data_IF_395614325932
#
_entry.id   IF_395614325932
#
_cell.length_a   1.000
_cell.length_b   1.000
_cell.length_c   1.000
_cell.angle_alpha   90.00
_cell.angle_beta   90.00
_cell.angle_gamma   90.00
#
_symmetry.space_group_name_H-M   'P 1'
#
loop_
_entity.id
_entity.type
_entity.pdbx_description
1 polymer ?
#
# COMPACT_ATOMS: atom_id res chain seq x y z
N UNK A 1 -20.11 -17.89 -25.74
CA UNK A 1 -20.21 -19.32 -24.91
C UNK A 1 -19.05 -20.29 -25.28
N UNK A 2 -19.35 -20.54 -26.40
CA UNK A 2 -17.69 -21.61 -26.44
C UNK A 2 -16.14 -21.02 -26.64
N UNK A 3 -15.94 -20.06 -26.62
CA UNK A 3 -14.84 -19.19 -26.05
C UNK A 3 -14.49 -19.80 -24.88
N UNK A 4 -15.76 -18.38 -24.10
CA UNK A 4 -15.84 -18.37 -22.58
C UNK A 4 -15.60 -20.14 -21.51
N UNK A 5 -16.31 -20.90 -22.56
CA UNK A 5 -16.52 -22.88 -21.89
C UNK A 5 -15.14 -23.44 -21.82
N UNK A 6 -14.72 -22.90 -23.70
CA UNK A 6 -13.33 -23.86 -23.52
C UNK A 6 -11.56 -22.96 -22.79
N UNK A 7 -12.25 -21.58 -21.96
CA UNK A 7 -11.22 -20.75 -21.60
C UNK A 7 -10.88 -21.00 -20.10
N UNK A 8 -12.33 -21.99 -19.40
CA UNK A 8 -12.31 -22.00 -18.22
C UNK A 8 -13.08 -20.98 -17.73
N UNK A 9 -13.53 -20.13 -18.19
CA UNK A 9 -14.49 -18.88 -17.92
C UNK A 9 -16.11 -18.72 -18.04
N UNK A 10 -16.44 -20.28 -18.24
CA UNK A 10 -17.95 -20.34 -18.51
C UNK A 10 -18.85 -20.17 -17.18
N UNK A 11 -18.37 -18.67 -16.56
CA UNK A 11 -19.39 -18.61 -14.90
C UNK A 11 -20.77 -18.06 -16.01
N UNK A 12 -21.48 -18.08 -14.84
CA UNK A 12 -22.57 -17.51 -15.12
C UNK A 12 -22.85 -16.63 -15.13
N UNK A 13 -22.16 -15.26 -14.26
CA UNK A 13 -21.91 -14.36 -14.36
C UNK A 13 -21.45 -13.07 -15.92
N UNK A 14 -20.23 -14.03 -17.00
CA UNK A 14 -20.12 -13.86 -17.74
C UNK A 14 -21.07 -14.72 -19.35
N UNK A 15 -21.52 -15.59 -18.67
CA UNK A 15 -22.78 -16.55 -19.95
C UNK A 15 -23.88 -15.51 -20.13
N UNK A 16 -24.25 -14.79 -19.48
CA UNK A 16 -25.69 -13.75 -19.38
C UNK A 16 -25.39 -12.37 -20.00
N UNK A 17 -23.83 -11.96 -19.93
CA UNK A 17 -23.32 -10.78 -20.84
C UNK A 17 -22.94 -11.12 -22.32
N UNK A 18 -23.05 -12.24 -22.84
CA UNK A 18 -22.43 -12.65 -24.21
C UNK A 18 -23.07 -12.07 -25.64
N UNK A 19 -24.57 -11.65 -25.41
CA UNK A 19 -25.31 -10.52 -26.09
C UNK A 19 -24.87 -9.19 -26.02
N UNK A 20 -23.96 -8.45 -24.98
CA UNK A 20 -23.65 -7.75 -24.35
C UNK A 20 -21.98 -7.49 -24.42
N UNK A 21 -21.11 -7.61 -25.76
CA UNK A 21 -19.84 -7.81 -25.68
C UNK A 21 -18.64 -6.72 -25.10
N UNK A 22 -19.16 -5.57 -24.93
CA UNK A 22 -18.12 -4.56 -24.47
C UNK A 22 -18.63 -4.63 -22.99
N UNK A 23 -19.06 -5.05 -22.14
CA UNK A 23 -20.26 -5.50 -21.18
C UNK A 23 -19.23 -6.53 -20.59
N UNK A 24 -19.28 -7.58 -21.26
CA UNK A 24 -18.53 -8.62 -20.59
C UNK A 24 -16.70 -8.81 -20.87
N UNK A 25 -16.25 -7.79 -22.08
CA UNK A 25 -14.83 -7.80 -21.91
C UNK A 25 -14.75 -7.10 -20.33
N UNK A 26 -14.87 -5.91 -20.08
CA UNK A 26 -14.92 -5.13 -19.30
C UNK A 26 -15.24 -6.12 -17.52
N UNK A 27 -16.47 -6.97 -17.58
CA UNK A 27 -16.43 -7.61 -16.72
C UNK A 27 -15.29 -9.27 -16.45
N UNK A 28 -14.68 -9.57 -17.55
CA UNK A 28 -13.49 -10.26 -17.47
C UNK A 28 -11.91 -9.66 -17.25
N UNK A 29 -11.61 -8.61 -17.26
CA UNK A 29 -10.98 -8.04 -16.54
C UNK A 29 -10.75 -7.62 -15.30
N UNK A 30 -12.31 -7.64 -14.62
CA UNK A 30 -12.39 -7.44 -13.27
C UNK A 30 -12.24 -9.08 -12.39
N UNK A 31 -12.26 -9.91 -13.42
CA UNK A 31 -11.99 -11.70 -13.05
C UNK A 31 -10.90 -11.79 -12.13
N UNK A 32 -11.41 -12.11 -10.86
CA UNK A 32 -10.19 -12.52 -9.57
C UNK A 32 -9.00 -13.34 -9.54
N UNK A 33 -9.58 -13.72 -10.72
CA UNK A 33 -8.15 -15.01 -11.02
C UNK A 33 -7.24 -13.87 -12.00
N UNK A 34 -7.24 -12.77 -12.59
CA UNK A 34 -6.07 -11.49 -12.49
C UNK A 34 -5.39 -10.86 -11.30
N UNK A 35 -5.88 -10.80 -10.40
CA UNK A 35 -5.33 -10.69 -9.14
C UNK A 35 -4.63 -12.42 -8.39
N UNK A 36 -4.87 -13.02 -8.30
CA UNK A 36 -4.70 -14.31 -7.56
C UNK A 36 -3.31 -14.90 -8.86
N UNK A 37 -3.23 -14.47 -9.77
CA UNK A 37 -2.03 -14.91 -10.53
C UNK A 37 -0.73 -14.40 -9.89
N UNK A 38 -0.66 -13.61 -9.08
CA UNK A 38 0.59 -12.89 -8.60
C UNK A 38 1.17 -13.67 -7.41
N UNK A 39 -0.46 -14.69 -6.78
CA UNK A 39 0.12 -15.36 -5.00
C UNK A 39 0.02 -16.21 -5.84
N UNK A 40 0.17 -16.64 -6.48
CA UNK A 40 0.08 -18.63 -6.86
C UNK A 40 -0.49 -19.72 -6.16
N UNK A 41 -1.56 -18.75 -6.12
CA UNK A 41 -3.05 -19.90 -5.53
C UNK A 41 -3.70 -20.50 -6.25
N UNK A 42 -3.43 -19.78 -7.44
CA UNK A 42 -4.33 -20.91 -8.83
C UNK A 42 -3.11 -21.95 -9.39
N UNK A 43 -3.24 -23.54 -9.71
CA UNK A 43 -2.85 -24.17 -10.44
C UNK A 43 -3.37 -23.70 -11.97
N UNK A 44 -4.02 -23.17 -12.85
CA UNK A 44 -3.78 -22.37 -14.13
C UNK A 44 -4.70 -21.53 -14.07
N UNK A 45 -4.50 -20.51 -14.38
CA UNK A 45 -5.45 -19.28 -14.79
C UNK A 45 -5.51 -19.08 -15.79
N UNK A 46 -6.35 -18.16 -16.30
CA UNK A 46 -7.42 -18.04 -17.32
C UNK A 46 -6.39 -17.00 -18.56
N UNK A 47 -6.29 -16.88 -19.72
CA UNK A 47 -5.52 -16.12 -20.16
C UNK A 47 -6.92 -14.75 -20.98
N UNK A 48 -7.18 -13.95 -19.89
CA UNK A 48 -7.89 -13.28 -20.30
C UNK A 48 -7.90 -12.40 -21.84
N UNK A 49 -6.13 -11.79 -21.42
CA UNK A 49 -6.22 -10.85 -22.92
C UNK A 49 -6.47 -11.79 -24.18
N UNK A 50 -6.11 -13.16 -24.42
CA UNK A 50 -6.31 -14.15 -25.55
C UNK A 50 -7.65 -13.94 -25.70
N UNK A 51 -8.51 -14.14 -24.78
CA UNK A 51 -10.25 -14.70 -24.51
C UNK A 51 -11.06 -13.15 -25.22
N UNK A 52 -10.51 -11.78 -24.51
CA UNK A 52 -11.39 -10.68 -25.27
C UNK A 52 -10.85 -10.60 -26.49
N UNK A 53 -9.08 -10.68 -27.15
CA UNK A 53 -9.18 -10.61 -28.27
C UNK A 53 -10.07 -11.59 -29.38
N UNK A 54 -10.20 -12.53 -28.69
CA UNK A 54 -11.19 -13.37 -29.91
C UNK A 54 -12.66 -13.00 -29.56
N UNK A 55 -12.78 -12.82 -28.45
CA UNK A 55 -14.48 -11.72 -28.62
C UNK A 55 -14.51 -10.31 -29.63
N UNK A 56 -13.49 -10.02 -28.98
CA UNK A 56 -13.61 -8.39 -29.72
C UNK A 56 -13.60 -8.70 -31.50
N UNK A 57 -12.56 -9.81 -31.75
CA UNK A 57 -12.77 -10.14 -33.26
C UNK A 57 -14.20 -10.92 -34.16
N UNK A 58 -14.00 -11.17 -33.24
CA UNK A 58 -15.96 -12.04 -33.50
C UNK A 58 -17.09 -11.02 -33.19
N UNK A 59 -16.66 -10.23 -32.39
CA UNK A 59 -18.60 -9.10 -32.27
C UNK A 59 -17.81 -7.79 -33.03
N UNK A 60 -16.22 -7.47 -33.57
CA UNK A 60 -16.26 -6.39 -34.10
C UNK A 60 -15.92 -5.02 -32.75
N UNK A 61 -15.79 -5.44 -31.73
CA UNK A 61 -15.38 -4.62 -30.59
C UNK A 61 -14.31 -3.36 -30.51
N UNK A 62 -14.31 -2.40 -30.18
CA UNK A 62 -12.95 -2.02 -30.13
C UNK A 62 -12.23 -2.32 -28.99
N UNK A 63 -11.30 -3.46 -28.89
CA UNK A 63 -11.17 -3.56 -27.72
C UNK A 63 -9.94 -2.97 -27.18
N UNK A 64 -9.08 -1.93 -27.99
CA UNK A 64 -8.19 -1.01 -27.77
C UNK A 64 -8.84 0.21 -26.90
N UNK A 65 -10.00 0.79 -27.57
CA UNK A 65 -10.37 1.65 -26.44
C UNK A 65 -11.07 0.98 -25.44
N UNK A 66 -11.97 0.19 -25.24
CA UNK A 66 -12.19 -0.87 -24.00
C UNK A 66 -10.98 -0.47 -22.94
N UNK A 67 -9.77 -0.80 -23.59
CA UNK A 67 -8.60 -0.89 -22.36
C UNK A 67 -8.29 0.16 -22.32
N UNK A 68 -8.51 1.52 -23.06
CA UNK A 68 -7.66 2.39 -22.70
C UNK A 68 -8.21 3.28 -22.10
N UNK A 69 -10.06 2.88 -21.79
CA UNK A 69 -11.02 3.40 -20.91
C UNK A 69 -10.37 2.71 -19.37
N UNK A 70 -10.70 1.49 -19.16
CA UNK A 70 -9.85 0.80 -17.91
C UNK A 70 -9.11 1.29 -17.58
N UNK A 71 -7.79 1.32 -18.29
CA UNK A 71 -6.52 1.81 -17.82
C UNK A 71 -6.49 3.25 -17.38
N UNK A 72 -7.42 4.40 -18.19
CA UNK A 72 -7.58 5.62 -17.30
C UNK A 72 -8.60 5.65 -16.17
N UNK A 73 -9.11 4.81 -16.08
CA UNK A 73 -10.01 4.25 -15.12
C UNK A 73 -8.75 3.77 -13.62
N UNK A 74 -8.27 3.08 -14.02
CA UNK A 74 -7.24 2.65 -12.97
C UNK A 74 -6.09 3.55 -12.19
N UNK A 75 -5.29 4.02 -13.62
CA UNK A 75 -4.68 4.65 -13.49
C UNK A 75 -4.58 6.00 -12.42
N UNK A 76 -5.93 6.25 -12.25
CA UNK A 76 -6.68 7.05 -11.51
C UNK A 76 -7.44 6.80 -9.88
N UNK A 77 -6.67 7.16 -8.63
CA UNK A 77 -7.26 6.67 -7.31
C UNK A 77 -8.72 7.49 -7.53
N UNK A 78 -9.89 6.11 -6.79
CA UNK A 78 -10.81 7.54 -6.64
C UNK A 78 -10.74 8.40 -5.85
N UNK A 79 -9.48 9.02 -5.06
CA UNK A 79 -9.53 9.71 -3.69
C UNK A 79 -8.49 10.87 -4.40
N UNK A 80 -8.55 10.88 -5.93
CA UNK A 80 -7.74 11.95 -6.50
C UNK A 80 -8.63 13.49 -7.00
N UNK A 81 -8.17 14.50 -6.94
CA UNK A 81 -8.86 15.77 -6.96
C UNK A 81 -9.11 15.44 -8.64
N UNK A 82 -10.18 15.72 -9.03
CA UNK A 82 -10.66 15.62 -10.41
C UNK A 82 -10.09 16.71 -11.27
N UNK A 83 -10.24 16.26 -12.22
CA UNK A 83 -9.11 17.03 -13.42
C UNK A 83 -10.04 17.71 -14.33
N UNK A 84 -10.44 18.88 -13.22
CA UNK A 84 -10.28 20.27 -13.41
C UNK A 84 -10.95 21.19 -12.48
N UNK A 85 -10.18 21.35 -11.60
CA UNK A 85 -10.81 22.51 -10.46
C UNK A 85 -10.98 24.06 -11.35
N UNK A 86 -11.45 24.42 -12.43
CA UNK A 86 -11.44 25.43 -13.01
C UNK A 86 -12.36 24.79 -14.26
N UNK A 87 -13.51 25.78 -14.15
CA UNK A 87 -14.98 25.72 -14.65
C UNK A 87 -16.17 24.37 -14.08
N UNK A 88 -16.88 24.40 -13.54
CA UNK A 88 -18.44 23.83 -13.15
C UNK A 88 -18.50 22.70 -13.92
N UNK A 89 -18.64 21.52 -12.76
CA UNK A 89 -19.89 20.92 -12.12
C UNK A 89 -20.40 20.66 -11.20
N UNK A 90 -21.00 20.78 -9.87
CA UNK A 90 -21.08 20.25 -9.14
C UNK A 90 -22.00 18.87 -9.23
N UNK A 91 -21.84 18.57 -10.73
CA UNK A 91 -23.08 17.28 -11.07
C UNK A 91 -22.56 15.72 -11.18
N UNK A 92 -21.21 15.64 -11.35
CA UNK A 92 -20.62 14.51 -11.33
C UNK A 92 -20.23 13.60 -9.78
N UNK A 93 -20.55 14.26 -9.20
CA UNK A 93 -20.37 13.59 -7.62
C UNK A 93 -21.47 12.49 -7.46
N UNK A 94 -22.69 12.69 -8.09
CA UNK A 94 -23.76 12.05 -7.89
C UNK A 94 -23.89 10.54 -8.79
N UNK A 95 -22.55 10.39 -9.67
CA UNK A 95 -23.01 9.49 -11.10
C UNK A 95 -22.06 8.58 -10.62
N UNK A 96 -20.88 8.87 -9.40
CA UNK A 96 -19.98 7.43 -8.83
C UNK A 96 -20.55 6.81 -7.60
N UNK A 97 -21.74 7.42 -7.09
CA UNK A 97 -22.62 6.81 -6.28
C UNK A 97 -23.27 5.65 -6.63
N UNK A 98 -23.52 5.70 -8.37
CA UNK A 98 -25.16 4.83 -9.25
C UNK A 98 -23.64 3.90 -9.87
N UNK A 99 -22.75 3.71 -10.32
CA UNK A 99 -22.55 2.57 -10.40
C UNK A 99 -21.70 1.74 -9.39
N UNK A 100 -22.35 0.88 -9.05
CA UNK A 100 -21.97 -0.03 -8.04
C UNK A 100 -20.58 -0.82 -8.30
N UNK A 101 -19.38 0.06 -8.06
CA UNK A 101 -18.13 -0.15 -8.37
C UNK A 101 -17.78 -0.63 -7.08
N UNK A 102 -17.62 -1.91 -6.98
CA UNK A 102 -16.75 -2.71 -5.55
C UNK A 102 -15.53 -1.94 -5.36
N UNK A 103 -15.46 -1.06 -4.28
CA UNK A 103 -14.02 -0.33 -4.24
C UNK A 103 -13.01 -1.10 -4.68
N UNK A 104 -12.37 -0.93 -5.44
CA UNK A 104 -10.80 -2.23 -5.54
C UNK A 104 -9.76 -1.35 -4.93
N UNK A 105 -8.89 -2.46 -4.31
CA UNK A 105 -8.19 -1.60 -3.58
C UNK A 105 -7.09 -0.81 -4.24
N UNK A 106 -6.21 -0.11 -3.73
CA UNK A 106 -5.17 0.78 -5.02
C UNK A 106 -4.83 -0.32 -5.61
N UNK A 107 -4.01 -1.54 -4.62
CA UNK A 107 -3.34 -2.58 -5.63
C UNK A 107 -3.87 -3.26 -6.61
N UNK A 108 -5.20 -3.34 -6.12
CA UNK A 108 -5.70 -4.19 -7.39
C UNK A 108 -5.67 -3.48 -8.51
N UNK A 109 -5.94 -2.30 -8.76
CA UNK A 109 -6.16 -1.58 -10.00
C UNK A 109 -4.54 -1.50 -10.75
N UNK A 110 -3.62 -0.85 -9.84
CA UNK A 110 -2.99 -1.69 -10.70
C UNK A 110 -2.32 -3.01 -10.99
N UNK A 111 -2.59 -3.76 -10.27
CA UNK A 111 -2.62 -5.23 -10.92
C UNK A 111 -3.20 -5.59 -12.01
N UNK A 112 -4.47 -4.99 -12.24
CA UNK A 112 -5.32 -5.19 -13.27
C UNK A 112 -5.03 -3.99 -14.63
N UNK A 113 -4.28 -3.10 -14.35
CA UNK A 113 -3.28 -2.13 -15.32
C UNK A 113 -2.53 -3.18 -16.06
N UNK A 114 -1.53 -3.58 -15.21
CA UNK A 114 -0.06 -4.23 -15.50
C UNK A 114 -0.38 -4.93 -16.52
N UNK A 115 -2.10 -6.46 -16.17
CA UNK A 115 -2.31 -7.58 -16.77
C UNK A 115 -3.13 -6.70 -18.38
N UNK A 116 -3.44 -5.82 -18.14
CA UNK A 116 -4.07 -5.19 -19.63
C UNK A 116 -3.19 -4.94 -20.49
N UNK A 117 -1.75 -3.89 -19.75
CA UNK A 117 -1.03 -3.26 -20.55
C UNK A 117 0.12 -4.70 -21.03
N UNK A 118 -0.03 -6.15 -20.67
CA UNK A 118 1.12 -7.27 -21.33
C UNK A 118 -0.04 -7.40 -22.42
N UNK A 119 -1.14 -7.02 -22.93
CA UNK A 119 -1.66 -7.26 -24.42
C UNK A 119 -1.12 -6.75 -25.09
N UNK A 120 0.23 -5.86 -24.78
CA UNK A 120 -0.01 -4.61 -25.82
C UNK A 120 1.93 -4.68 -26.40
N UNK A 121 2.57 -4.68 -27.36
CA UNK A 121 3.76 -4.37 -27.26
C UNK A 121 4.79 -3.51 -26.35
N UNK A 122 5.39 -4.13 -25.93
CA UNK A 122 6.60 -3.61 -24.12
C UNK A 122 6.81 -2.35 -24.61
N UNK A 123 7.22 -1.93 -25.41
CA UNK A 123 7.69 -0.58 -25.94
C UNK A 123 6.12 0.58 -26.30
N UNK A 124 5.36 0.18 -26.53
CA UNK A 124 4.36 0.78 -27.00
C UNK A 124 3.59 1.24 -25.62
N UNK A 125 3.12 -0.10 -24.40
CA UNK A 125 2.92 0.16 -23.54
C UNK A 125 3.78 1.29 -22.42
N UNK A 126 5.42 1.08 -22.52
CA UNK A 126 5.95 1.92 -21.50
C UNK A 126 5.81 3.47 -22.41
N UNK A 127 5.46 3.20 -23.54
CA UNK A 127 5.33 4.92 -23.95
C UNK A 127 4.33 5.14 -23.61
N UNK A 128 3.21 4.72 -23.23
CA UNK A 128 1.72 5.18 -22.91
C UNK A 128 1.28 5.21 -21.57
N UNK A 129 2.39 4.55 -20.45
CA UNK A 129 2.70 5.29 -19.04
C UNK A 129 3.82 6.51 -19.25
N UNK A 130 4.58 6.17 -20.07
CA UNK A 130 5.26 7.90 -20.03
C UNK A 130 4.54 9.15 -20.20
N UNK A 131 3.42 8.59 -20.94
CA UNK A 131 2.61 10.08 -21.02
C UNK A 131 1.99 10.11 -19.44
N UNK A 132 1.34 9.55 -19.20
CA UNK A 132 0.56 9.60 -17.78
C UNK A 132 1.47 9.74 -16.40
N UNK A 133 2.88 9.31 -16.58
CA UNK A 133 3.91 9.94 -15.56
C UNK A 133 4.47 11.57 -15.88
N UNK A 134 4.29 11.88 -16.76
CA UNK A 134 5.21 13.33 -17.35
C UNK A 134 4.83 14.34 -16.43
N UNK A 135 5.16 15.37 -16.33
CA UNK A 135 5.43 17.03 -15.60
C UNK A 135 4.36 17.89 -16.72
N UNK A 136 4.27 17.38 -17.78
CA UNK A 136 3.69 18.51 -18.92
C UNK A 136 2.21 18.23 -19.17
N UNK A 137 1.74 17.24 -18.47
CA UNK A 137 -0.10 17.15 -18.25
C UNK A 137 0.12 17.27 -17.18
N UNK A 138 -1.07 18.55 -16.37
CA UNK A 138 -1.30 18.46 -15.14
C UNK A 138 -2.07 17.64 -14.36
N UNK A 139 -1.21 16.07 -14.46
CA UNK A 139 -2.49 15.14 -13.92
C UNK A 139 -1.46 15.05 -12.52
N UNK A 140 -2.88 14.11 -11.43
CA UNK A 140 -2.56 14.73 -10.14
C UNK A 140 -1.50 13.94 -9.99
N UNK A 141 -0.56 14.15 -8.47
CA UNK A 141 0.28 13.70 -8.23
C UNK A 141 0.15 11.77 -8.05
N UNK A 142 -0.53 11.24 -7.76
CA UNK A 142 -0.99 9.77 -7.36
C UNK A 142 -1.31 8.79 -8.77
N UNK A 143 -1.98 9.50 -9.71
CA UNK A 143 -1.86 9.32 -11.62
C UNK A 143 -0.19 8.63 -11.69
N UNK A 144 0.31 9.89 -11.83
CA UNK A 144 1.85 9.87 -12.07
C UNK A 144 2.50 8.93 -11.35
N UNK A 145 2.16 8.56 -10.00
CA UNK A 145 3.00 7.66 -9.28
C UNK A 145 2.62 6.07 -10.44
N UNK A 146 1.31 6.08 -10.11
CA UNK A 146 0.90 4.67 -10.85
C UNK A 146 1.14 4.09 -11.71
N UNK A 147 1.09 5.41 -12.96
CA UNK A 147 2.03 5.11 -13.65
C UNK A 147 3.46 4.60 -14.37
N UNK A 148 4.34 5.07 -13.09
CA UNK A 148 5.49 4.71 -13.08
C UNK A 148 5.97 3.71 -12.27
N UNK A 149 4.84 3.27 -11.38
CA UNK A 149 4.88 1.83 -11.10
C UNK A 149 4.04 0.77 -11.50
N UNK A 150 3.28 0.75 -12.74
CA UNK A 150 2.73 0.25 -13.67
C UNK A 150 4.04 -0.05 -14.77
N UNK A 151 5.10 1.13 -14.71
CA UNK A 151 6.15 0.83 -16.07
C UNK A 151 7.30 0.04 -15.22
N UNK A 152 7.55 -0.01 -14.02
CA UNK A 152 9.02 -0.21 -13.83
C UNK A 152 8.45 -1.94 -13.26
N UNK A 153 6.78 -2.45 -13.33
CA UNK A 153 6.35 -3.84 -13.29
C UNK A 153 6.54 -4.20 -14.34
N UNK A 154 5.94 -3.97 -15.36
CA UNK A 154 6.04 -4.42 -16.58
C UNK A 154 7.41 -4.38 -17.92
N UNK A 155 8.16 -3.16 -17.63
CA UNK A 155 9.28 -2.87 -17.95
C UNK A 155 10.35 -3.59 -17.65
N UNK A 156 11.46 -3.69 -18.78
CA UNK A 156 12.92 -4.31 -18.05
C UNK A 156 14.15 -2.69 -17.97
N UNK A 157 14.88 -2.72 -17.02
CA UNK A 157 15.52 -1.63 -16.81
C UNK A 157 15.89 -0.98 -18.33
N UNK A 158 16.12 -1.76 -19.23
CA UNK A 158 16.68 -1.13 -20.40
C UNK A 158 15.66 -0.07 -21.20
N UNK A 159 14.43 -0.97 -20.99
CA UNK A 159 13.08 -0.37 -21.72
C UNK A 159 12.71 1.15 -20.81
N UNK A 160 13.08 1.14 -19.48
CA UNK A 160 12.48 1.98 -18.57
C UNK A 160 13.81 2.90 -18.55
N UNK A 161 14.76 2.92 -19.08
CA UNK A 161 15.85 3.97 -19.09
C UNK A 161 16.03 4.79 -20.86
N UNK A 162 15.72 3.16 -21.85
CA UNK A 162 15.37 4.14 -23.12
C UNK A 162 14.26 4.98 -23.04
N UNK A 163 12.56 4.54 -22.78
CA UNK A 163 11.63 5.35 -22.93
C UNK A 163 11.57 6.99 -22.41
N UNK A 164 12.24 6.84 -20.89
CA UNK A 164 12.00 8.19 -20.02
C UNK A 164 13.34 8.71 -20.11
N UNK A 165 14.26 8.58 -20.78
CA UNK A 165 15.80 9.15 -20.75
C UNK A 165 16.80 9.22 -19.04
N UNK A 166 16.08 8.56 -18.27
CA UNK A 166 16.30 8.47 -16.96
C UNK A 166 17.00 7.54 -15.93
N UNK A 167 17.65 7.39 -15.56
CA UNK A 167 18.35 5.76 -14.67
C UNK A 167 17.17 5.35 -13.92
N UNK A 168 16.96 4.10 -13.51
CA UNK A 168 16.15 3.43 -12.42
C UNK A 168 16.36 3.91 -11.31
N UNK A 169 17.58 4.36 -10.90
CA UNK A 169 17.48 4.98 -9.41
C UNK A 169 17.20 6.60 -9.51
N UNK A 170 16.96 7.52 -10.65
CA UNK A 170 16.38 8.41 -10.48
C UNK A 170 14.80 8.43 -10.78
N UNK A 171 14.38 7.27 -11.69
CA UNK A 171 12.47 7.14 -11.32
C UNK A 171 12.11 6.60 -9.90
N UNK A 172 13.31 5.31 -9.25
CA UNK A 172 12.62 5.69 -7.88
C UNK A 172 12.81 6.21 -6.89
N UNK A 173 13.69 7.55 -7.00
CA UNK A 173 13.27 8.31 -6.09
C UNK A 173 12.39 9.79 -6.79
N UNK A 174 12.18 9.15 -8.36
CA UNK A 174 11.02 10.40 -8.19
C UNK A 174 9.29 9.85 -7.62
N UNK A 175 9.60 8.59 -7.67
CA UNK A 175 8.55 7.64 -7.40
C UNK A 175 8.73 7.48 -5.53
N UNK A 176 9.93 8.03 -5.01
CA UNK A 176 9.41 8.31 -3.75
C UNK A 176 8.68 9.51 -3.50
N UNK A 177 9.38 10.20 -4.03
CA UNK A 177 8.52 12.00 -3.85
C UNK A 177 7.35 12.26 -4.47
N UNK A 178 7.30 11.16 -5.35
CA UNK A 178 5.59 11.55 -5.66
C UNK A 178 4.45 10.81 -4.40
N UNK A 179 5.29 9.51 -3.78
CA UNK A 179 4.54 9.07 -2.83
C UNK A 179 4.33 9.73 -2.25
N UNK A 180 5.04 10.54 -1.20
CA UNK A 180 4.60 11.60 -0.12
C UNK A 180 4.40 12.66 -0.46
N UNK A 181 4.67 13.29 -2.05
CA UNK A 181 3.41 14.46 -2.24
C UNK A 181 2.09 14.07 -2.46
N UNK A 182 1.79 12.85 -3.29
CA UNK A 182 0.38 12.31 -3.17
C UNK A 182 -0.73 11.75 -1.59
N UNK A 183 0.34 11.88 -0.75
CA UNK A 183 -0.29 11.52 0.47
C UNK A 183 -0.19 13.05 1.66
N UNK A 184 0.23 13.82 1.08
CA UNK A 184 -0.06 15.37 1.62
C UNK A 184 -0.77 15.92 1.10
N UNK A 185 -1.01 15.60 -0.56
CA UNK A 185 -2.13 16.14 -1.10
C UNK A 185 -3.37 15.89 -0.57
N UNK A 186 -3.48 14.25 -0.08
CA UNK A 186 -5.14 14.07 1.06
C UNK A 186 -5.18 14.96 2.39
N UNK A 187 -4.02 15.01 2.72
CA UNK A 187 -3.88 15.76 3.74
C UNK A 187 -4.04 17.48 3.66
N UNK A 188 -4.28 17.78 2.61
CA UNK A 188 -4.43 18.96 2.06
C UNK A 188 -3.39 20.15 1.95
N UNK A 189 -2.07 19.25 1.71
CA UNK A 189 -0.95 20.17 1.73
C UNK A 189 0.26 19.51 0.49
N UNK A 190 -0.15 20.63 -0.20
CA UNK A 190 0.12 20.87 -1.51
C UNK A 190 1.94 21.22 -1.82
N UNK A 191 2.97 20.38 -2.25
CA UNK A 191 3.69 20.13 -2.85
C UNK A 191 4.06 20.26 -4.27
N UNK A 192 5.02 21.24 -5.15
CA UNK A 192 5.81 20.43 -6.24
C UNK A 192 6.57 19.27 -6.03
N UNK A 193 7.07 18.73 -6.89
CA UNK A 193 8.25 17.44 -6.96
C UNK A 193 9.58 18.57 -6.71
N UNK A 194 9.83 19.37 -7.56
CA UNK A 194 11.22 20.16 -7.03
C UNK A 194 11.10 21.06 -5.82
N UNK A 195 10.20 21.62 -5.70
CA UNK A 195 9.66 22.23 -3.99
C UNK A 195 9.69 21.11 -2.44
N UNK A 196 9.37 19.66 -2.69
CA UNK A 196 9.48 18.22 -1.98
C UNK A 196 10.64 18.23 -2.11
N UNK A 197 11.70 17.93 -3.30
CA UNK A 197 13.23 17.82 -3.32
C UNK A 197 13.88 18.37 -2.44
N UNK A 198 14.31 20.05 -2.66
CA UNK A 198 14.93 20.92 -2.45
C UNK A 198 14.64 21.47 -0.22
N UNK A 199 13.26 21.11 -0.09
CA UNK A 199 12.63 21.52 1.18
C UNK A 199 13.80 20.52 2.36
N UNK A 200 13.22 21.32 3.46
CA UNK A 200 13.83 20.55 4.65
C UNK A 200 13.18 19.45 5.37
N UNK A 201 13.09 18.24 5.13
CA UNK A 201 12.50 16.96 5.89
C UNK A 201 11.70 17.12 6.76
N UNK A 202 12.75 17.69 8.08
CA UNK A 202 12.39 17.90 9.39
C UNK A 202 11.41 19.09 9.56
N UNK A 203 11.03 19.97 8.96
CA UNK A 203 10.19 21.03 8.76
C UNK A 203 8.78 20.27 8.31
N UNK A 204 8.77 19.55 7.05
CA UNK A 204 7.54 18.65 6.83
C UNK A 204 7.16 17.92 7.75
N UNK A 205 7.97 17.39 8.37
CA UNK A 205 7.94 16.23 10.03
C UNK A 205 6.93 17.31 10.54
N UNK A 206 7.62 17.89 10.97
CA UNK A 206 7.05 19.16 12.06
C UNK A 206 5.62 19.26 11.87
N UNK A 207 4.93 19.59 10.36
CA UNK A 207 4.10 20.48 9.71
C UNK A 207 3.14 19.04 10.01
N UNK A 208 3.47 17.82 9.43
CA UNK A 208 2.91 16.61 9.59
C UNK A 208 1.95 16.61 11.41
N UNK A 209 3.26 16.39 12.49
CA UNK A 209 2.98 16.11 13.72
C UNK A 209 2.12 17.20 14.08
N UNK A 210 2.06 18.93 14.01
CA UNK A 210 1.03 20.18 14.00
C UNK A 210 -0.51 19.05 13.73
N UNK A 211 -0.72 18.78 12.23
CA UNK A 211 -1.60 18.21 12.26
C UNK A 211 -2.46 16.90 13.41
N UNK A 212 -1.67 16.20 14.01
CA UNK A 212 -1.78 15.21 14.78
C UNK A 212 -3.23 14.94 14.41
N UNK A 213 -3.41 13.89 13.04
CA UNK A 213 -4.43 13.00 12.36
C UNK A 213 -3.18 11.60 12.58
N UNK A 214 -4.07 10.53 12.67
CA UNK A 214 -3.50 9.41 12.34
C UNK A 214 -2.96 8.84 11.09
N UNK A 215 -3.20 9.32 10.22
CA UNK A 215 -2.61 9.51 8.56
C UNK A 215 -1.34 10.80 8.24
N UNK A 216 -1.81 11.77 9.52
CA UNK A 216 -0.29 12.41 9.11
C UNK A 216 0.95 11.93 9.94
N UNK A 217 0.34 11.35 11.05
CA UNK A 217 1.58 10.86 12.04
C UNK A 217 2.28 9.60 11.41
N UNK A 218 1.32 8.66 10.59
CA UNK A 218 1.71 7.65 9.78
C UNK A 218 3.12 7.72 8.93
N UNK A 219 2.76 9.58 7.66
CA UNK A 219 3.51 9.48 7.35
C UNK A 219 4.63 10.43 7.43
N UNK A 220 4.62 11.32 8.84
CA UNK A 220 5.26 11.76 9.82
C UNK A 220 6.98 10.46 9.82
N UNK A 221 6.40 9.39 10.45
CA UNK A 221 6.83 8.57 10.75
C UNK A 221 7.92 7.98 9.79
N UNK A 222 7.14 7.36 8.73
CA UNK A 222 7.73 6.72 7.22
C UNK A 222 8.62 8.27 6.70
N UNK A 223 8.13 9.69 6.80
CA UNK A 223 9.01 10.46 5.98
C UNK A 223 10.46 10.51 7.24
N UNK A 224 10.72 10.39 8.52
CA UNK A 224 11.51 9.92 9.28
C UNK A 224 12.41 8.80 8.99
N UNK A 225 11.49 7.60 8.89
CA UNK A 225 12.06 6.61 8.49
C UNK A 225 13.21 6.55 7.13
N UNK A 226 12.24 6.97 6.08
CA UNK A 226 13.01 6.94 4.99
C UNK A 226 14.10 7.83 4.52
N UNK A 227 14.13 9.20 4.92
CA UNK A 227 14.58 10.61 5.13
C UNK A 227 16.31 10.18 6.06
N UNK A 228 15.81 9.17 6.82
CA UNK A 228 16.84 8.77 7.93
C UNK A 228 17.16 9.71 8.96
N UNK A 229 16.18 10.52 9.18
CA UNK A 229 16.21 12.19 9.94
C UNK A 229 16.24 11.33 11.61
N UNK A 230 17.16 12.56 12.20
CA UNK A 230 17.38 12.21 13.62
C UNK A 230 16.69 13.38 14.52
N UNK A 231 16.19 14.15 14.63
CA UNK A 231 15.41 15.01 15.43
C UNK A 231 14.78 14.49 16.09
N UNK A 232 15.15 14.11 17.42
CA UNK A 232 14.97 13.03 18.53
C UNK A 232 13.60 13.78 19.18
N UNK A 233 13.13 15.08 19.01
CA UNK A 233 11.90 15.94 19.43
C UNK A 233 11.07 15.23 18.80
N UNK A 234 11.19 15.46 17.41
CA UNK A 234 9.83 14.75 16.78
C UNK A 234 9.97 13.69 16.32
N UNK A 235 10.64 12.36 17.02
CA UNK A 235 10.89 11.25 17.09
C UNK A 235 10.03 11.05 18.61
N UNK A 236 10.22 11.65 19.61
CA UNK A 236 9.41 11.76 20.88
C UNK A 236 7.76 11.82 20.52
N UNK A 237 7.53 13.21 20.23
CA UNK A 237 6.00 13.38 19.87
C UNK A 237 5.13 12.85 18.47
N UNK A 238 5.80 11.72 17.69
CA UNK A 238 6.01 10.83 16.61
C UNK A 238 5.35 9.14 17.35
N UNK A 239 6.27 8.64 18.44
CA UNK A 239 5.91 7.72 19.33
C UNK A 239 4.98 8.02 20.35
N UNK A 240 5.05 8.80 20.51
CA UNK A 240 3.63 9.19 21.91
C UNK A 240 2.35 9.73 20.90
N UNK A 241 2.34 10.12 19.66
CA UNK A 241 1.38 9.74 19.24
C UNK A 241 0.85 8.49 18.62
N UNK A 242 1.57 7.77 17.68
CA UNK A 242 1.72 6.67 17.56
C UNK A 242 0.77 5.50 18.63
N UNK A 243 1.70 5.91 19.86
CA UNK A 243 1.05 4.88 20.97
C UNK A 243 0.15 5.53 21.54
N UNK A 244 -0.61 6.45 21.27
CA UNK A 244 -1.98 7.48 21.62
C UNK A 244 -3.00 6.70 20.74
N UNK A 245 -2.71 6.51 19.06
CA UNK A 245 -3.21 5.99 18.11
C UNK A 245 -3.51 4.36 18.04
N UNK A 246 -2.90 3.80 19.04
CA UNK A 246 -2.26 2.23 18.90
C UNK A 246 -2.13 1.83 17.69
N UNK A 247 -1.14 3.11 16.63
CA UNK A 247 -0.53 2.38 15.29
C UNK A 247 0.58 1.47 15.53
N UNK A 248 -0.16 -0.08 15.80
CA UNK A 248 0.81 -1.16 16.02
C UNK A 248 1.96 -1.57 14.97
N UNK A 249 0.93 -1.67 13.68
CA UNK A 249 1.66 -1.94 12.55
C UNK A 249 3.01 -1.46 12.16
N UNK A 250 2.96 0.32 12.13
CA UNK A 250 3.52 0.95 11.94
C UNK A 250 5.16 1.43 13.27
N UNK A 251 4.55 0.96 14.20
CA UNK A 251 5.66 1.35 15.41
C UNK A 251 6.34 -0.12 15.26
N UNK A 252 5.77 -1.41 14.85
CA UNK A 252 6.97 -2.48 14.72
C UNK A 252 7.47 -2.12 13.58
N UNK A 253 7.29 -1.51 12.90
CA UNK A 253 8.46 -1.10 11.37
C UNK A 253 9.50 0.20 12.18
N UNK A 254 8.96 1.16 12.93
CA UNK A 254 10.13 2.27 13.33
C UNK A 254 11.04 2.01 14.61
N UNK A 255 10.01 1.14 15.72
CA UNK A 255 11.01 0.99 16.61
C UNK A 255 12.57 0.53 16.42
N UNK A 256 11.63 -0.59 15.56
CA UNK A 256 13.67 -1.52 15.17
C UNK A 256 14.77 -0.91 14.92
N UNK A 257 14.43 0.46 14.20
CA UNK A 257 15.65 1.23 13.58
C UNK A 257 15.79 2.07 14.46
N UNK A 258 14.78 2.59 15.48
CA UNK A 258 15.39 3.87 16.16
C UNK A 258 16.08 3.00 17.20
N UNK A 259 16.40 2.16 17.64
CA UNK A 259 17.00 1.41 18.47
C UNK A 259 18.73 1.99 18.62
N UNK A 260 19.11 2.73 17.83
CA UNK A 260 20.61 3.37 18.10
C UNK A 260 20.16 4.29 18.69
N UNK A 261 19.15 4.90 18.63
CA UNK A 261 18.98 6.47 19.44
C UNK A 261 17.83 6.09 20.82
N UNK A 262 18.01 5.51 21.24
CA UNK A 262 17.33 4.52 22.52
C UNK A 262 17.67 5.84 23.86
N UNK A 263 18.93 5.99 23.92
CA UNK A 263 19.35 6.62 24.80
C UNK A 263 19.04 8.32 24.80
N UNK A 264 18.96 8.65 23.58
CA UNK A 264 18.52 10.14 23.43
C UNK A 264 16.64 10.22 23.63
N UNK A 265 16.26 9.43 22.92
CA UNK A 265 14.31 9.59 23.27
C UNK A 265 14.27 9.46 24.90
N UNK A 266 13.15 10.08 25.36
CA UNK A 266 12.40 10.08 26.26
C UNK A 266 11.99 8.52 26.44
N UNK A 267 12.17 8.15 27.81
CA UNK A 267 12.39 7.07 28.21
C UNK A 267 11.22 6.63 28.88
N UNK A 268 10.08 7.49 28.84
CA UNK A 268 8.94 7.16 29.08
C UNK A 268 8.39 6.99 27.74
N UNK A 269 8.16 7.70 26.98
CA UNK A 269 7.51 7.66 25.84
C UNK A 269 8.16 6.44 24.65
N UNK A 270 9.56 6.06 24.50
CA UNK A 270 9.91 5.36 24.10
C UNK A 270 10.04 4.00 24.60
N UNK A 271 9.76 3.27 26.24
CA UNK A 271 9.34 2.46 26.67
C UNK A 271 7.67 2.24 26.79
N UNK A 272 6.76 3.15 26.45
CA UNK A 272 5.22 3.11 26.32
C UNK A 272 4.91 2.64 24.93
N UNK A 273 5.84 2.95 23.81
CA UNK A 273 5.49 2.91 22.49
C UNK A 273 6.01 1.57 22.48
N UNK A 274 6.97 0.74 23.06
CA UNK A 274 7.42 -0.57 23.54
C UNK A 274 6.07 -1.48 23.70
N UNK A 275 5.57 -1.35 24.60
CA UNK A 275 4.79 -1.67 25.37
C UNK A 275 3.53 -1.52 24.06
N UNK A 276 3.08 -0.32 23.94
CA UNK A 276 2.16 -0.65 22.78
C UNK A 276 1.86 -1.50 21.74
N UNK A 277 3.55 -1.41 21.21
CA UNK A 277 3.73 -3.07 19.87
C UNK A 277 3.72 -4.36 20.56
N UNK A 278 3.99 -4.52 21.68
CA UNK A 278 4.54 -5.48 22.51
C UNK A 278 3.15 -6.16 22.70
N UNK A 279 2.08 -5.34 23.75
CA UNK A 279 1.32 -5.68 24.27
C UNK A 279 -0.12 -5.85 23.19
N UNK A 280 -0.64 -4.94 22.79
CA UNK A 280 -1.95 -4.77 22.30
C UNK A 280 -1.79 -5.72 21.36
N UNK A 281 -1.36 -6.26 20.28
CA UNK A 281 -1.59 -7.73 19.96
C UNK A 281 -2.11 -8.73 20.49
N UNK A 282 -1.29 -9.23 22.21
CA UNK A 282 -1.69 -9.90 22.91
C UNK A 282 -3.19 -10.20 23.73
N UNK A 283 -3.20 -8.34 23.63
CA UNK A 283 -4.52 -8.22 24.09
C UNK A 283 -5.49 -8.35 23.60
N UNK A 284 -5.22 -7.84 22.08
CA UNK A 284 -6.76 -7.66 21.42
C UNK A 284 -6.78 -9.32 20.75
N UNK A 285 -5.83 -9.94 20.99
CA UNK A 285 -5.90 -11.57 20.23
C UNK A 285 -7.57 -12.22 21.40
N UNK A 286 -8.00 -13.10 20.93
CA UNK A 286 -9.13 -13.64 21.09
C UNK A 286 -8.92 -15.60 21.12
N UNK A 287 -9.32 -16.15 21.85
CA UNK A 287 -8.98 -17.85 22.06
C UNK A 287 -10.76 -18.29 21.50
N UNK A 288 -10.29 -19.46 20.56
CA UNK A 288 -8.94 -20.23 19.75
C UNK A 288 -8.12 -18.72 19.00
N UNK A 289 -7.01 -19.30 18.89
CA UNK A 289 -6.60 -18.06 18.34
C UNK A 289 -6.60 -17.81 15.79
N UNK A 290 -7.16 -16.92 15.53
CA UNK A 290 -7.32 -17.21 14.57
C UNK A 290 -5.98 -16.93 13.88
N UNK A 291 -5.63 -17.59 12.49
CA UNK A 291 -4.08 -17.09 11.62
C UNK A 291 -3.81 -16.37 11.76
N UNK A 292 -4.68 -14.87 11.76
CA UNK A 292 -4.35 -13.66 11.14
C UNK A 292 -3.69 -13.22 13.34
N UNK A 293 -4.16 -13.27 13.99
CA UNK A 293 -4.33 -12.92 15.39
C UNK A 293 -3.14 -13.62 15.61
N UNK A 294 -2.93 -15.01 15.34
CA UNK A 294 -1.64 -15.90 15.54
C UNK A 294 -0.81 -15.36 14.97
N UNK A 295 -0.68 -15.09 14.07
CA UNK A 295 1.05 -14.06 13.53
C UNK A 295 0.82 -12.87 14.34
N UNK A 296 0.32 -11.96 14.39
CA UNK A 296 0.45 -10.67 15.25
C UNK A 296 0.87 -10.70 16.55
N UNK A 297 -0.27 -12.02 17.11
CA UNK A 297 0.72 -12.35 18.35
C UNK A 297 2.36 -12.99 18.65
N UNK A 298 2.24 -13.71 18.07
CA UNK A 298 4.28 -14.16 17.14
C UNK A 298 5.09 -13.08 17.06
N UNK A 299 4.56 -12.44 16.00
CA UNK A 299 5.45 -11.19 15.79
C UNK A 299 5.66 -9.78 16.85
N UNK A 300 4.28 -9.96 18.06
CA UNK A 300 5.07 -9.01 18.94
C UNK A 300 5.87 -9.82 20.30
N UNK A 301 6.57 -10.83 20.13
CA UNK A 301 7.29 -12.21 21.16
C UNK A 301 8.55 -11.54 20.46
N UNK A 302 8.89 -11.78 18.58
CA UNK A 302 9.94 -11.35 18.14
C UNK A 302 10.30 -10.35 18.36
N UNK A 303 9.48 -9.13 18.17
CA UNK A 303 9.72 -7.57 18.54
C UNK A 303 10.37 -7.49 19.58
N UNK A 304 9.98 -8.62 21.02
CA UNK A 304 10.92 -8.80 21.97
C UNK A 304 12.83 -8.70 22.14
N UNK A 305 12.76 -9.45 21.01
CA UNK A 305 14.18 -9.61 20.41
C UNK A 305 14.99 -8.57 19.93
N UNK A 306 14.19 -7.83 19.63
CA UNK A 306 14.52 -6.23 18.82
C UNK A 306 14.54 -5.35 19.80
N UNK A 307 14.22 -5.52 21.27
CA UNK A 307 13.63 -4.52 22.06
C UNK A 307 15.76 -3.66 22.87
N UNK A 308 16.25 -2.98 23.01
CA UNK A 308 16.71 -2.18 23.59
C UNK A 308 16.68 -2.49 24.95
N UNK A 309 15.40 -2.47 25.65
CA UNK A 309 15.13 -2.38 26.75
C UNK A 309 14.19 -3.01 27.42
N UNK A 310 14.44 -4.21 27.08
CA UNK A 310 13.25 -5.35 27.42
C UNK A 310 13.27 -5.48 29.37
N UNK A 311 13.79 -5.00 30.32
CA UNK A 311 13.72 -5.27 31.73
C UNK A 311 13.12 -3.51 32.25
N UNK A 312 12.37 -2.48 30.96
CA UNK A 312 11.52 -1.61 31.09
C UNK A 312 10.41 -1.83 30.46
N UNK A 313 10.54 -2.41 29.44
CA UNK A 313 9.14 -3.04 29.00
C UNK A 313 7.82 -4.04 29.65
N UNK A 314 6.83 -3.79 30.27
CA UNK A 314 5.57 -4.40 31.03
C UNK A 314 5.45 -6.22 30.68
N UNK A 315 6.77 -7.15 31.12
CA UNK A 315 6.95 -8.94 31.04
C UNK A 315 5.61 -8.72 32.00
N UNK A 316 5.28 -8.75 32.63
CA UNK A 316 4.71 -8.93 33.51
C UNK A 316 3.11 -9.29 32.79
N UNK A 317 2.67 -7.88 31.73
CA UNK A 317 1.09 -7.82 31.69
C UNK A 317 1.24 -8.59 30.15
N UNK A 318 2.65 -9.08 28.98
CA UNK A 318 2.56 -10.13 28.21
C UNK A 318 1.96 -11.28 29.04
N UNK A 319 2.60 -11.63 29.94
CA UNK A 319 2.47 -12.69 30.47
C UNK A 319 1.25 -13.50 30.73
N UNK A 320 0.53 -12.30 31.65
CA UNK A 320 -0.98 -12.34 31.84
C UNK A 320 -1.98 -12.24 30.90
N UNK A 321 -1.64 -11.84 29.56
CA UNK A 321 -2.23 -12.42 28.49
C UNK A 321 -1.52 -13.18 27.44
N UNK A 322 -0.54 -13.97 27.75
CA UNK A 322 0.21 -15.45 26.92
C UNK A 322 -1.27 -16.37 27.73
N UNK A 323 -0.84 -16.23 29.46
CA UNK A 323 -1.66 -17.07 29.57
C UNK A 323 -3.51 -17.31 29.52
N UNK A 324 -4.11 -16.10 29.66
CA UNK A 324 -5.46 -15.61 29.15
C UNK A 324 -5.46 -16.63 27.44
N UNK A 325 -4.74 -16.39 26.71
CA UNK A 325 -4.05 -17.43 25.28
C UNK A 325 -4.34 -18.72 25.54
N UNK A 326 -3.90 -19.58 26.79
CA UNK A 326 -3.54 -20.78 26.88
C UNK A 326 -2.48 -21.16 25.99
N UNK A 327 -1.66 -20.38 25.67
CA UNK A 327 -0.22 -21.06 24.36
C UNK A 327 0.81 -21.45 25.54
N UNK A 328 1.26 -22.08 25.94
CA UNK A 328 2.41 -22.85 26.62
C UNK A 328 3.70 -22.14 25.42
N UNK A 329 3.48 -23.05 24.50
CA UNK A 329 4.19 -22.07 23.43
C UNK A 329 4.92 -20.33 23.82
N UNK A 330 3.81 -19.39 23.76
CA UNK A 330 4.20 -18.13 24.21
C UNK A 330 4.68 -17.63 25.20
N UNK A 331 4.28 -18.58 26.30
CA UNK A 331 4.85 -18.44 28.04
C UNK A 331 6.12 -18.90 27.50
N UNK A 332 6.73 -19.98 27.11
CA UNK A 332 8.09 -20.18 27.13
C UNK A 332 9.11 -19.47 26.71
N UNK A 333 8.48 -18.53 25.10
CA UNK A 333 9.21 -17.74 24.48
C UNK A 333 9.72 -16.64 25.42
N UNK A 334 8.95 -15.87 26.49
CA UNK A 334 8.64 -14.95 27.33
C UNK A 334 9.80 -15.52 28.62
N UNK A 335 10.05 -16.73 28.95
CA UNK A 335 10.84 -16.81 30.27
C UNK A 335 11.97 -16.49 30.00
N UNK A 336 12.86 -16.49 29.30
CA UNK A 336 14.25 -15.74 29.09
C UNK A 336 14.42 -14.34 29.84
N UNK A 337 13.38 -13.66 28.96
CA UNK A 337 13.41 -12.19 29.58
C UNK A 337 12.48 -11.87 30.89
N UNK A 338 11.74 -12.56 31.41
CA UNK A 338 11.11 -12.83 32.94
C UNK A 338 12.52 -13.55 34.22
N UNK A 339 13.42 -14.11 33.36
CA UNK A 339 14.57 -14.52 34.21
C UNK A 339 15.18 -13.12 34.20
N UNK A 340 15.76 -12.23 33.39
CA UNK A 340 16.65 -11.29 33.49
C UNK A 340 16.11 -9.97 34.60
N UNK A 341 14.93 -9.83 35.02
CA UNK A 341 13.71 -9.26 35.50
C UNK A 341 13.92 -9.51 36.92
N UNK A 342 14.32 -10.84 37.60
CA UNK A 342 14.35 -11.47 38.86
C UNK A 342 15.79 -11.69 39.56
N UNK A 343 17.01 -11.11 38.75
CA UNK A 343 18.06 -11.31 38.99
C UNK A 343 18.82 -9.82 39.80
N UNK A 344 17.69 -8.90 40.11
CA UNK A 344 18.32 -7.93 40.84
C UNK A 344 17.32 -7.21 42.00
N UNK A 345 16.91 -8.21 42.26
CA UNK A 345 16.33 -8.20 44.09
C UNK A 345 17.18 -9.45 44.99
#
# INVERSE_FOLDING_TARGET
SHILHSSGLGKPEYLELVLHPQELICALYDDSSILQRKTGTLSHCPDINSVVLAIGQLHRVNVVGIQQELLSEWLYPADSPPLDSSCDDITQNIAAIHSGSTVLSDNDSIIRACYVLESMELETAAKYLVSYAGELECRPTAVRLRALQCLCTIATADIVVTTTGRTLDSIKGNMQNLMFISELEKLGLVWSVKGFESCDKEDVMRILLMKASPHAVQLAAALGYVFKLINIRYWDQTLQLMTSYAMVEELVIVLPELTHLCHLLDSNIFTGAWNCALITPLQKAEYPLSKESGRRVQRSLEMLYCCPIPRQVNLLIMLEHCQRLHSQELISRLEPFLSLTQSNT
#
